data_IF_635179322780
#
_entry.id   IF_635179322780
#
_cell.length_a   1.000
_cell.length_b   1.000
_cell.length_c   1.000
_cell.angle_alpha   90.00
_cell.angle_beta   90.00
_cell.angle_gamma   90.00
#
_symmetry.space_group_name_H-M   'P 1'
#
loop_
_entity.id
_entity.type
_entity.pdbx_description
1 polymer ?
#
# COMPACT_ATOMS: atom_id res chain seq x y z
N UNK A 1 10.90 -19.36 23.58
CA UNK A 1 10.77 -18.64 24.94
C UNK A 1 9.99 -17.29 24.84
N UNK A 2 9.77 -16.44 24.28
CA UNK A 2 8.95 -15.52 24.30
C UNK A 2 7.40 -15.71 24.83
N UNK A 3 7.01 -16.78 23.77
CA UNK A 3 5.25 -17.00 24.00
C UNK A 3 5.36 -17.73 25.47
N UNK A 4 5.98 -18.64 26.33
CA UNK A 4 5.89 -18.69 27.50
C UNK A 4 5.91 -18.14 28.60
N UNK A 5 6.65 -16.60 28.13
CA UNK A 5 6.60 -15.33 28.86
C UNK A 5 4.82 -14.29 29.12
N UNK A 6 4.16 -14.85 28.04
CA UNK A 6 3.11 -14.12 27.98
C UNK A 6 2.91 -13.08 26.72
N UNK A 7 4.07 -12.99 25.85
CA UNK A 7 4.14 -12.33 24.66
C UNK A 7 3.37 -13.08 23.57
N UNK A 8 2.54 -12.18 22.97
CA UNK A 8 2.25 -12.15 21.40
C UNK A 8 3.00 -11.97 20.89
N UNK A 9 3.32 -13.30 19.87
CA UNK A 9 4.56 -13.37 18.42
C UNK A 9 3.97 -13.24 17.77
N UNK A 10 4.19 -12.25 16.75
CA UNK A 10 4.36 -12.15 15.01
C UNK A 10 5.11 -12.42 14.06
N UNK A 11 5.27 -12.76 12.83
CA UNK A 11 6.63 -13.35 12.52
C UNK A 11 5.88 -12.31 10.81
N UNK A 12 6.37 -11.26 10.18
CA UNK A 12 6.23 -10.73 9.20
C UNK A 12 7.29 -11.27 8.06
N UNK A 13 7.76 -12.31 7.38
CA UNK A 13 8.03 -13.03 6.58
C UNK A 13 8.41 -12.82 5.40
N UNK A 14 9.21 -11.98 5.03
CA UNK A 14 9.19 -11.62 3.56
C UNK A 14 10.35 -12.34 2.67
N UNK A 15 11.24 -13.61 3.27
CA UNK A 15 12.22 -14.72 2.93
C UNK A 15 11.02 -15.95 2.25
N UNK A 16 10.03 -16.50 3.32
CA UNK A 16 9.19 -17.15 3.19
C UNK A 16 7.79 -16.88 3.44
N UNK A 17 7.28 -15.96 2.55
CA UNK A 17 6.03 -15.41 3.33
C UNK A 17 4.43 -16.46 3.40
N UNK A 18 4.80 -17.78 2.73
CA UNK A 18 3.82 -19.05 3.66
C UNK A 18 4.06 -19.21 4.91
N UNK A 19 5.38 -18.75 5.19
CA UNK A 19 4.96 -19.04 7.26
C UNK A 19 5.09 -18.23 8.20
N UNK A 20 4.66 -16.48 6.93
CA UNK A 20 4.78 -15.28 8.20
C UNK A 20 2.85 -15.35 8.39
N UNK A 21 2.82 -14.36 9.32
CA UNK A 21 1.45 -13.65 9.42
C UNK A 21 1.53 -12.48 8.50
N UNK A 22 -0.27 -12.66 7.93
CA UNK A 22 -0.22 -11.32 6.93
C UNK A 22 -0.43 -9.62 7.28
N UNK A 23 -0.49 -8.99 7.15
CA UNK A 23 -0.09 -7.27 7.28
C UNK A 23 -0.94 -7.05 5.86
N UNK A 24 -1.99 -6.27 5.86
CA UNK A 24 -2.57 -5.98 5.05
C UNK A 24 -2.30 -3.64 5.27
N UNK A 25 -1.58 -3.07 4.50
CA UNK A 25 -1.32 -1.71 4.82
C UNK A 25 -2.36 -0.76 4.42
N UNK A 26 -3.40 -1.36 4.00
CA UNK A 26 -4.51 -0.70 3.84
C UNK A 26 -5.98 -1.08 4.68
N UNK A 27 -5.80 -1.62 5.53
CA UNK A 27 -7.12 -2.23 6.62
C UNK A 27 -6.91 -0.93 7.29
N UNK A 28 -6.69 -0.10 7.63
CA UNK A 28 -7.08 0.76 8.39
C UNK A 28 -7.09 2.18 8.45
N UNK A 29 -7.28 2.64 6.39
CA UNK A 29 -6.99 3.66 6.15
C UNK A 29 -8.40 4.17 5.97
N UNK A 30 -9.19 3.67 5.66
CA UNK A 30 -10.65 4.66 6.32
C UNK A 30 -11.28 5.96 5.93
N UNK A 31 -10.97 5.96 4.83
CA UNK A 31 -10.99 7.14 3.74
C UNK A 31 -9.68 8.54 4.29
N UNK A 32 -9.25 7.76 5.32
CA UNK A 32 -7.62 8.89 5.92
C UNK A 32 -7.13 8.81 4.27
N UNK A 33 -6.95 10.41 3.75
CA UNK A 33 -5.90 11.13 2.55
C UNK A 33 -4.54 10.87 3.02
N UNK A 34 -4.45 11.22 3.87
CA UNK A 34 -3.15 11.71 4.64
C UNK A 34 -2.22 10.19 4.80
N UNK A 35 -3.14 9.23 5.19
CA UNK A 35 -2.54 7.80 5.17
C UNK A 35 -2.59 6.96 3.84
N UNK A 36 -2.90 7.58 2.88
CA UNK A 36 -2.93 7.44 1.66
C UNK A 36 -1.92 8.01 1.07
N UNK A 37 -1.40 9.13 1.29
CA UNK A 37 -0.59 9.98 0.70
C UNK A 37 0.53 9.50 1.21
N UNK A 38 0.83 9.03 2.98
CA UNK A 38 2.22 8.22 3.32
C UNK A 38 2.31 7.04 2.57
N UNK A 39 1.50 5.85 2.33
CA UNK A 39 1.42 4.83 1.70
C UNK A 39 1.86 4.90 0.34
N UNK A 40 1.48 5.95 -0.38
CA UNK A 40 1.98 6.54 -1.60
C UNK A 40 3.35 6.76 -1.98
N UNK A 41 3.95 8.01 -1.12
CA UNK A 41 5.28 8.22 -0.51
C UNK A 41 6.07 7.35 -0.61
N UNK A 42 5.78 5.78 0.41
CA UNK A 42 6.70 5.04 1.39
C UNK A 42 7.06 4.29 -0.35
N UNK A 43 5.79 3.87 -1.23
CA UNK A 43 5.83 2.55 -2.31
C UNK A 43 6.66 3.57 -3.17
N UNK A 44 6.78 4.54 -3.98
CA UNK A 44 7.57 5.17 -4.84
C UNK A 44 8.63 5.54 -4.04
N UNK A 45 9.20 6.27 -3.19
CA UNK A 45 9.96 6.54 -2.68
C UNK A 45 11.43 5.43 -2.30
N UNK A 46 10.62 4.10 -2.34
CA UNK A 46 11.57 2.96 -2.14
C UNK A 46 11.29 1.82 -3.34
N UNK A 47 10.83 2.38 -4.62
CA UNK A 47 10.77 1.56 -5.81
C UNK A 47 11.08 2.66 -6.99
N UNK A 48 11.50 3.94 -6.73
CA UNK A 48 12.37 4.93 -7.23
C UNK A 48 13.94 4.34 -7.28
N UNK A 49 14.73 4.41 -8.82
CA UNK A 49 15.98 4.43 -8.91
C UNK A 49 17.26 5.15 -8.13
N UNK A 50 16.36 6.49 -7.72
CA UNK A 50 17.34 7.27 -7.19
C UNK A 50 18.25 7.99 -8.15
N UNK A 51 17.90 7.73 -9.66
CA UNK A 51 18.27 8.92 -10.54
C UNK A 51 17.16 9.57 -11.41
N UNK A 52 15.74 8.95 -11.10
CA UNK A 52 14.87 9.43 -11.99
C UNK A 52 14.06 10.82 -12.27
N UNK A 53 13.32 11.05 -13.11
CA UNK A 53 12.77 12.25 -13.38
C UNK A 53 11.75 12.39 -12.16
N UNK A 54 12.01 13.88 -11.45
CA UNK A 54 10.76 14.10 -10.50
C UNK A 54 9.48 13.88 -10.97
N UNK A 55 9.56 14.16 -12.20
CA UNK A 55 8.42 14.19 -13.01
C UNK A 55 7.46 13.17 -12.92
N UNK A 56 7.72 11.64 -13.27
CA UNK A 56 7.01 10.35 -13.39
C UNK A 56 7.04 9.91 -12.03
N UNK A 57 8.00 10.17 -11.20
CA UNK A 57 7.48 9.63 -9.56
C UNK A 57 5.86 10.60 -9.21
N UNK A 58 6.38 11.79 -9.05
CA UNK A 58 4.99 12.25 -9.03
C UNK A 58 3.39 12.05 -10.02
N UNK A 59 3.77 11.65 -11.32
CA UNK A 59 2.62 11.11 -12.15
C UNK A 59 2.33 9.48 -11.60
N UNK A 60 2.78 8.68 -11.57
CA UNK A 60 3.05 7.61 -10.68
C UNK A 60 2.53 7.67 -9.22
N UNK A 61 2.64 8.49 -8.06
CA UNK A 61 2.09 8.90 -7.53
C UNK A 61 0.97 9.78 -7.12
N UNK A 62 0.30 10.05 -7.68
CA UNK A 62 -0.88 10.45 -8.10
C UNK A 62 -1.80 9.37 -8.83
N UNK A 63 -1.17 8.78 -9.47
CA UNK A 63 -2.20 7.70 -10.50
C UNK A 63 -2.42 6.59 -8.60
N UNK A 64 -1.14 6.17 -8.24
CA UNK A 64 -1.30 4.96 -7.13
C UNK A 64 -1.83 5.49 -6.15
N UNK A 65 -1.99 7.21 -5.46
CA UNK A 65 -2.98 7.46 -4.41
C UNK A 65 -4.62 7.43 -4.80
N UNK A 66 -4.85 8.12 -6.20
CA UNK A 66 -6.17 8.00 -6.72
C UNK A 66 -6.36 6.52 -6.74
N UNK A 67 -6.02 5.04 -6.93
CA UNK A 67 -6.35 4.34 -7.07
C UNK A 67 -6.65 3.27 -5.43
N UNK A 68 -5.63 3.35 -4.95
CA UNK A 68 -5.69 3.21 -3.46
C UNK A 68 -6.76 4.08 -2.55
N UNK A 69 -7.39 5.22 -2.94
CA UNK A 69 -8.59 5.40 -2.48
C UNK A 69 -9.96 5.28 -2.98
N UNK A 70 -9.53 4.49 -4.22
CA UNK A 70 -10.50 4.44 -4.94
C UNK A 70 -11.24 3.28 -4.40
N UNK A 71 -10.16 2.02 -4.07
CA UNK A 71 -10.37 0.43 -3.66
C UNK A 71 -10.75 0.95 -2.20
N UNK A 72 -10.12 1.57 -1.54
CA UNK A 72 -10.19 2.26 -0.12
C UNK A 72 -11.78 2.35 0.25
N UNK A 73 -12.38 3.17 -0.61
CA UNK A 73 -13.64 3.68 -0.57
C UNK A 73 -15.04 3.10 -1.11
N UNK A 74 -14.53 2.19 -2.09
CA UNK A 74 -15.45 1.37 -2.65
C UNK A 74 -16.67 0.50 -1.16
N UNK A 75 -17.39 0.69 -1.37
CA UNK A 75 -18.46 0.26 -0.87
C UNK A 75 -18.78 -1.60 -1.26
N UNK A 76 -18.67 -1.60 -2.29
CA UNK A 76 -18.57 -2.98 -2.93
C UNK A 76 -17.96 -4.03 -2.96
N UNK A 77 -16.68 -3.71 -2.57
CA UNK A 77 -14.93 -4.52 -1.84
C UNK A 77 -15.57 -4.64 -0.69
N UNK A 78 -15.60 -6.11 -0.17
CA UNK A 78 -15.16 -6.82 1.57
C UNK A 78 -14.17 -5.91 1.57
N UNK A 79 -13.85 -5.96 3.23
CA UNK A 79 -12.02 -5.39 3.68
C UNK A 79 -11.43 -6.35 3.06
N UNK A 80 -11.32 -7.94 2.62
CA UNK A 80 -10.14 -8.61 2.49
C UNK A 80 -10.07 -8.47 1.02
N UNK A 81 -10.49 -7.23 0.06
CA UNK A 81 -10.10 -7.00 -0.83
C UNK A 81 -9.94 -5.75 -0.85
N UNK A 82 -9.78 -5.18 0.00
CA UNK A 82 -9.36 -3.98 -0.23
C UNK A 82 -7.63 -3.53 0.35
N UNK A 83 -6.85 -3.98 -0.37
CA UNK A 83 -5.52 -4.44 -0.54
C UNK A 83 -4.79 -3.94 -1.69
N UNK A 84 -3.10 -3.65 -1.83
CA UNK A 84 -2.63 -3.60 -3.20
C UNK A 84 -2.57 -4.17 -3.75
N UNK A 85 -3.04 -5.67 -3.96
CA UNK A 85 -3.34 -6.35 -5.31
C UNK A 85 -4.39 -6.14 -5.62
N UNK A 86 -5.87 -5.56 -5.41
CA UNK A 86 -6.99 -5.01 -5.74
C UNK A 86 -6.47 -3.77 -6.93
N UNK A 87 -5.77 -2.88 -6.04
CA UNK A 87 -4.82 -1.34 -6.53
C UNK A 87 -4.13 -1.96 -7.63
N UNK A 88 -3.66 -3.01 -7.57
CA UNK A 88 -2.63 -3.33 -9.21
C UNK A 88 -3.32 -4.22 -10.29
N UNK A 89 -4.60 -5.24 -9.54
CA UNK A 89 -5.35 -5.70 -10.73
C UNK A 89 -6.29 -4.47 -11.09
N UNK A 90 -6.84 -3.14 -10.40
CA UNK A 90 -7.42 -1.94 -10.71
C UNK A 90 -6.82 -1.62 -11.86
N UNK A 91 -5.26 -1.32 -12.08
CA UNK A 91 -4.66 -0.63 -12.90
C UNK A 91 -4.25 -1.68 -14.12
N UNK A 92 -4.20 -3.06 -13.21
CA UNK A 92 -3.75 -4.15 -14.81
C UNK A 92 -4.67 -4.73 -15.68
N UNK A 93 -5.43 -4.70 -15.17
CA UNK A 93 -7.14 -5.28 -15.65
C UNK A 93 -8.06 -4.18 -17.18
N UNK A 94 -7.70 -2.61 -16.26
CA UNK A 94 -8.32 -1.80 -16.98
C UNK A 94 -7.48 -1.06 -18.15
N UNK A 95 -7.93 -0.92 -19.39
CA UNK A 95 -7.87 0.03 -20.73
C UNK A 95 -7.73 1.47 -19.54
N UNK A 96 -6.67 2.37 -20.20
CA UNK A 96 -6.92 4.29 -19.62
C UNK A 96 -8.44 4.40 -20.00
N UNK A 97 -9.19 4.13 -21.24
CA UNK A 97 -10.62 4.80 -21.11
C UNK A 97 -11.42 4.13 -20.07
N UNK A 98 -11.06 2.74 -19.77
CA UNK A 98 -11.90 1.96 -18.94
C UNK A 98 -11.14 2.86 -17.36
N UNK A 99 -10.13 2.67 -17.13
CA UNK A 99 -10.23 3.85 -15.60
C UNK A 99 -10.66 5.06 -15.78
N UNK A 100 -10.53 6.21 -16.41
CA UNK A 100 -10.97 7.59 -16.98
C UNK A 100 -12.48 7.17 -16.81
N UNK A 101 -13.40 6.17 -17.39
CA UNK A 101 -14.48 6.02 -17.51
C UNK A 101 -15.29 5.42 -15.80
N UNK A 102 -14.27 4.85 -15.19
CA UNK A 102 -14.83 4.17 -13.51
C UNK A 102 -13.85 5.66 -12.62
N UNK A 103 -12.92 6.61 -12.66
CA UNK A 103 -13.21 7.93 -12.30
C UNK A 103 -14.27 8.60 -12.31
N UNK A 104 -15.04 8.78 -13.41
CA UNK A 104 -15.56 9.78 -13.89
C UNK A 104 -17.02 9.45 -12.87
N UNK A 105 -17.41 8.43 -13.04
CA UNK A 105 -18.34 7.63 -12.20
C UNK A 105 -18.37 7.99 -10.79
N UNK A 106 -17.02 8.44 -9.96
CA UNK A 106 -17.06 8.92 -8.89
C UNK A 106 -18.12 10.46 -8.19
N UNK A 107 -18.72 10.73 -7.39
CA UNK A 107 -19.04 11.83 -6.98
C UNK A 107 -17.69 13.31 -6.91
N UNK A 108 -18.44 14.36 -7.29
CA UNK A 108 -17.18 15.40 -7.53
C UNK A 108 -16.17 15.70 -6.25
N UNK A 109 -16.81 15.28 -5.29
CA UNK A 109 -16.50 15.15 -3.67
C UNK A 109 -15.57 14.14 -3.36
N UNK A 110 -15.43 13.03 -4.70
CA UNK A 110 -14.80 12.02 -3.84
C UNK A 110 -12.91 12.13 -3.93
N UNK A 111 -12.37 12.22 -2.85
CA UNK A 111 -10.81 12.14 -2.85
C UNK A 111 -10.00 11.34 -3.95
N UNK A 112 -10.49 10.62 -4.44
CA UNK A 112 -9.44 10.39 -5.66
C UNK A 112 -9.97 10.72 -6.38
N UNK A 113 -10.61 11.98 -6.87
CA UNK A 113 -10.54 12.96 -8.14
C UNK A 113 -9.48 13.41 -8.31
N UNK A 114 -9.30 14.07 -7.37
CA UNK A 114 -8.36 15.48 -7.44
C UNK A 114 -7.05 14.34 -7.86
N UNK A 115 -6.37 13.49 -7.43
CA UNK A 115 -5.02 13.31 -8.15
C UNK A 115 -4.99 12.39 -9.14
N UNK A 116 -6.29 11.80 -9.36
CA UNK A 116 -6.80 11.20 -10.59
C UNK A 116 -6.85 11.99 -12.19
N UNK A 117 -7.53 12.84 -11.86
CA UNK A 117 -7.17 14.27 -12.29
C UNK A 117 -5.90 15.09 -13.04
N UNK A 118 -5.04 14.90 -11.88
CA UNK A 118 -3.63 15.40 -12.27
C UNK A 118 -3.05 14.43 -13.64
N UNK A 119 -3.28 13.32 -13.51
CA UNK A 119 -2.95 11.96 -14.46
C UNK A 119 -3.76 12.84 -15.62
N UNK A 120 -5.46 12.33 -15.72
CA UNK A 120 -5.88 12.33 -16.68
C UNK A 120 -6.07 13.34 -17.46
N UNK A 121 -5.11 14.56 -16.93
CA UNK A 121 -4.62 15.80 -18.04
C UNK A 121 -3.83 15.52 -18.24
N UNK A 122 -2.95 14.82 -18.73
CA UNK A 122 -1.38 14.62 -18.76
C UNK A 122 -1.66 13.97 -20.47
N UNK A 123 -0.55 14.45 -21.72
CA UNK A 123 -1.15 13.40 -23.12
C UNK A 123 -1.33 12.20 -22.71
N UNK A 124 -1.49 11.08 -23.92
CA UNK A 124 -1.69 9.73 -23.81
C UNK A 124 -0.11 9.35 -23.55
N UNK A 125 0.81 9.71 -24.65
CA UNK A 125 2.30 9.34 -24.26
C UNK A 125 2.24 9.43 -22.44
N UNK A 126 2.43 10.45 -21.87
CA UNK A 126 2.57 10.55 -20.36
C UNK A 126 1.89 9.69 -19.71
N UNK A 127 0.41 9.38 -20.10
CA UNK A 127 -0.25 8.56 -19.77
C UNK A 127 -0.17 7.28 -19.25
N UNK A 128 0.08 6.80 -20.51
CA UNK A 128 0.89 5.49 -21.17
C UNK A 128 2.09 4.81 -20.16
N UNK A 129 2.96 6.48 -20.35
CA UNK A 129 4.45 5.65 -19.45
C UNK A 129 4.15 5.61 -18.27
N UNK A 130 2.97 6.50 -17.31
CA UNK A 130 2.91 6.39 -16.40
C UNK A 130 2.32 5.30 -15.61
N UNK A 131 1.38 4.89 -16.74
CA UNK A 131 0.47 3.16 -15.98
C UNK A 131 1.52 2.30 -16.33
N UNK A 132 2.55 2.28 -17.33
CA UNK A 132 3.69 1.60 -17.32
C UNK A 132 4.80 1.38 -15.99
N UNK A 133 5.08 2.66 -15.66
CA UNK A 133 6.02 3.00 -14.86
C UNK A 133 5.37 2.26 -13.72
N UNK A 134 4.48 2.53 -12.99
CA UNK A 134 3.40 1.95 -11.90
C UNK A 134 3.42 0.60 -11.82
N UNK A 135 2.54 0.01 -13.27
CA UNK A 135 2.77 -1.22 -13.29
C UNK A 135 4.19 -2.33 -13.16
N UNK A 136 5.05 -1.44 -13.28
CA UNK A 136 6.49 -2.41 -12.98
C UNK A 136 6.83 -2.25 -11.72
N UNK A 137 6.44 -1.33 -10.90
CA UNK A 137 6.56 -0.87 -9.68
C UNK A 137 5.62 -1.75 -8.67
N UNK A 138 4.82 -2.12 -9.27
CA UNK A 138 4.11 -2.66 -8.13
C UNK A 138 3.76 -4.32 -8.64
N UNK A 139 4.89 -5.11 -9.83
CA UNK A 139 5.03 -5.94 -10.20
C UNK A 139 5.06 -7.39 -9.00
N UNK A 140 5.92 -6.80 -8.10
CA UNK A 140 5.91 -8.08 -7.10
C UNK A 140 4.41 -8.05 -6.60
N UNK A 141 3.31 -7.94 -6.93
CA UNK A 141 2.00 -8.24 -6.29
C UNK A 141 1.44 -9.64 -7.63
N UNK A 142 2.12 -9.37 -8.42
CA UNK A 142 1.87 -10.65 -9.39
C UNK A 142 2.21 -12.23 -8.10
N UNK A 143 3.24 -12.05 -7.41
CA UNK A 143 3.45 -13.26 -6.63
C UNK A 143 2.23 -13.31 -5.65
N UNK A 144 1.71 -14.57 -5.77
CA UNK A 144 0.56 -14.97 -5.00
C UNK A 144 1.17 -15.52 -3.25
N UNK A 145 2.16 -15.49 -3.08
CA UNK A 145 2.03 -15.65 -1.58
C UNK A 145 2.42 -13.84 -1.19
N UNK A 146 3.02 -12.99 -1.91
CA UNK A 146 2.90 -11.40 -1.30
C UNK A 146 1.48 -11.50 -1.19
N UNK A 147 0.73 -11.32 -2.89
CA UNK A 147 -0.54 -11.18 -2.48
C UNK A 147 -1.42 -11.48 -0.96
N UNK A 148 -0.87 -13.42 -0.37
CA UNK A 148 -1.61 -13.59 0.50
C UNK A 148 -1.20 -12.60 1.66
N UNK A 149 0.15 -12.78 2.02
CA UNK A 149 0.61 -12.11 3.01
C UNK A 149 0.13 -10.18 3.06
N UNK A 150 -0.51 -9.95 2.19
CA UNK A 150 -0.81 -8.42 2.13
C UNK A 150 -2.15 -8.55 2.16
N UNK A 151 -3.01 -9.16 1.83
CA UNK A 151 -4.38 -9.40 1.82
C UNK A 151 -5.41 -8.78 3.10
N UNK A 152 -4.53 -9.70 4.12
CA UNK A 152 -5.33 -9.98 5.64
C UNK A 152 -4.57 -8.96 6.16
N UNK A 153 -4.94 -8.46 7.72
CA UNK A 153 -3.90 -8.20 9.17
C UNK A 153 -4.13 -9.11 10.25
N UNK A 154 -3.04 -10.02 10.46
CA UNK A 154 -2.65 -10.40 11.60
C UNK A 154 -2.18 -9.95 12.65
N UNK A 155 -1.51 -8.90 11.96
CA UNK A 155 -0.47 -8.04 12.68
C UNK A 155 -1.36 -6.84 13.18
N UNK A 156 -1.40 -6.52 14.36
CA UNK A 156 -2.19 -5.01 14.48
C UNK A 156 -0.54 -4.12 15.37
N UNK A 157 -0.49 -2.93 14.54
CA UNK A 157 0.74 -2.12 14.20
C UNK A 157 0.74 -1.73 15.56
N UNK A 158 -0.21 -1.73 16.58
CA UNK A 158 -0.64 -0.98 18.04
C UNK A 158 -0.21 -1.54 18.94
N UNK A 159 -0.70 -2.76 18.67
CA UNK A 159 -0.64 -3.65 19.84
C UNK A 159 0.65 -3.67 20.79
N UNK A 160 2.06 -3.30 20.60
CA UNK A 160 3.14 -2.85 21.53
C UNK A 160 2.43 -2.03 22.23
N UNK A 161 2.19 -1.28 21.71
CA UNK A 161 2.06 0.11 22.73
C UNK A 161 0.77 -0.45 24.05
N UNK A 162 -0.05 -1.63 23.75
CA UNK A 162 -1.32 -1.38 24.82
C UNK A 162 -0.69 -3.09 25.83
N UNK A 163 -0.34 -4.04 24.71
CA UNK A 163 0.43 -5.25 25.73
C UNK A 163 1.53 -5.64 25.51
N UNK A 164 2.33 -7.12 25.96
CA UNK A 164 3.64 -7.52 25.69
C UNK A 164 3.55 -8.41 24.26
N UNK A 165 4.32 -8.02 23.22
CA UNK A 165 4.03 -8.41 21.99
C UNK A 165 5.77 -8.19 21.22
N UNK A 166 6.13 -9.15 20.92
CA UNK A 166 7.26 -9.32 19.43
C UNK A 166 7.16 -9.65 17.98
N UNK A 167 7.48 -8.80 17.34
CA UNK A 167 7.63 -8.36 15.97
C UNK A 167 8.52 -9.06 15.31
N UNK A 168 8.63 -10.14 14.38
CA UNK A 168 9.96 -10.58 13.60
C UNK A 168 9.45 -10.25 11.92
N UNK A 169 10.53 -9.65 11.54
CA UNK A 169 10.14 -9.10 10.35
C UNK A 169 11.90 -9.64 9.64
N UNK A 170 11.49 -10.99 9.31
CA UNK A 170 11.98 -11.51 8.10
C UNK A 170 12.57 -11.22 6.96
N UNK A 171 13.67 -10.60 6.90
CA UNK A 171 14.38 -9.80 5.39
C UNK A 171 15.56 -10.41 4.50
N UNK A 172 15.04 -10.62 3.46
CA UNK A 172 16.57 -10.95 2.24
C UNK A 172 17.31 -10.37 2.63
N UNK A 173 18.68 -10.51 2.54
CA UNK A 173 19.86 -9.02 2.14
C UNK A 173 20.28 -9.97 1.03
N UNK A 174 19.71 -10.86 0.07
CA UNK A 174 19.91 -11.30 -1.34
C UNK A 174 19.09 -10.26 -2.27
N UNK A 175 17.73 -10.60 -2.09
CA UNK A 175 16.69 -10.19 -2.40
C UNK A 175 16.11 -8.46 -2.25
N UNK A 176 16.36 -7.37 -2.31
CA UNK A 176 15.41 -6.56 -2.24
C UNK A 176 13.84 -6.14 -2.90
N UNK A 177 13.05 -7.20 -3.48
CA UNK A 177 11.93 -7.29 -4.48
C UNK A 177 11.03 -6.48 -3.44
N UNK A 178 11.28 -7.25 -1.98
CA UNK A 178 10.24 -7.04 -1.19
C UNK A 178 10.76 -5.93 0.00
N UNK A 179 11.31 -5.34 -0.32
CA UNK A 179 12.07 -4.51 0.95
C UNK A 179 11.15 -3.34 0.82
N UNK A 180 10.43 -2.70 -0.20
CA UNK A 180 9.48 -1.65 0.46
C UNK A 180 8.40 -2.26 1.33
N UNK A 181 7.83 -3.39 1.27
CA UNK A 181 6.80 -3.90 2.05
C UNK A 181 7.75 -3.66 3.75
N UNK A 182 8.87 -3.53 4.23
CA UNK A 182 9.10 -3.83 5.19
C UNK A 182 9.38 -2.11 5.66
N UNK A 183 9.58 -1.59 4.45
CA UNK A 183 9.64 -0.11 5.03
C UNK A 183 8.40 0.54 5.37
N UNK A 184 7.48 0.39 4.46
CA UNK A 184 6.25 0.31 4.45
C UNK A 184 5.26 0.09 5.99
N UNK A 185 5.92 -1.14 6.26
CA UNK A 185 5.57 -1.82 7.99
C UNK A 185 5.69 -0.92 8.28
N UNK A 186 7.14 -0.50 8.54
CA UNK A 186 7.83 0.20 9.58
C UNK A 186 7.66 1.71 9.58
N UNK A 187 7.03 2.17 8.44
CA UNK A 187 6.63 3.80 8.40
C UNK A 187 5.40 3.51 8.77
N UNK A 188 4.54 3.01 8.71
CA UNK A 188 2.83 2.55 9.14
C UNK A 188 2.94 2.64 10.67
N UNK A 189 3.95 1.62 11.47
CA UNK A 189 3.76 0.99 12.89
C UNK A 189 4.30 2.54 13.51
N UNK A 190 5.09 3.06 13.24
CA UNK A 190 5.85 4.60 13.42
C UNK A 190 4.53 5.44 14.16
N UNK A 191 3.96 5.74 12.70
CA UNK A 191 3.02 6.63 12.63
C UNK A 191 1.95 6.35 13.11
N UNK A 192 1.27 5.06 13.19
CA UNK A 192 0.28 5.03 13.94
C UNK A 192 0.36 4.76 15.40
N UNK A 193 1.32 4.61 16.41
CA UNK A 193 2.08 4.40 17.55
C UNK A 193 2.24 5.72 17.86
N UNK A 194 3.22 6.81 17.23
CA UNK A 194 3.08 8.09 17.22
C UNK A 194 1.43 8.84 17.47
N UNK A 195 0.37 8.15 16.65
CA UNK A 195 -0.98 9.11 17.12
C UNK A 195 -1.50 8.53 18.06
N UNK A 196 -1.01 7.56 18.48
CA UNK A 196 -1.61 6.57 19.68
C UNK A 196 -1.37 7.13 20.65
N UNK A 197 -0.01 7.33 21.06
CA UNK A 197 0.21 8.09 22.25
C UNK A 197 -0.24 9.34 22.15
N UNK A 198 -0.37 10.22 21.09
CA UNK A 198 -0.63 11.17 21.22
C UNK A 198 -2.08 11.67 21.42
N UNK A 199 -2.74 10.72 21.65
CA UNK A 199 -4.39 10.40 22.66
C UNK A 199 -4.26 9.59 23.87
N UNK A 200 -3.60 9.06 24.39
CA UNK A 200 -3.38 8.73 25.52
C UNK A 200 -3.29 10.08 26.78
N UNK A 201 -3.79 10.14 27.67
CA UNK A 201 -3.98 10.88 28.74
C UNK A 201 -2.19 10.91 29.53
#
# INVERSE_FOLDING_TARGET
>A
VYKRQGYEVKVFNLVNPEHGDSWNCMSDLNGDTLMAQVLTNVIIGNTSSGKGDHFWDNGEGNLLKALILMVDQDKKLNPSQKNLTSVYQMLTQNSEGQLIAKFNKLPLDHPARAPFNLFAQSSDTVKSGIILGLGTRLQVLQNKAVQRITSSSDIDLVAPAKKKCVYYIILSDQDATMSFLSSLFFSCMFIKLSRFADVQP
#
